data_IF_222487640882
#
_entry.id   IF_222487640882
#
_cell.length_a   1.000
_cell.length_b   1.000
_cell.length_c   1.000
_cell.angle_alpha   90.00
_cell.angle_beta   90.00
_cell.angle_gamma   90.00
#
_symmetry.space_group_name_H-M   'P 1'
#
loop_
_entity.id
_entity.type
_entity.pdbx_description
1 polymer ?
#
# COMPACT_ATOMS: atom_id res chain seq x y z
N UNK A 1 -13.86 -48.96 -25.61
CA UNK A 1 -13.54 -48.03 -25.32
C UNK A 1 -13.62 -48.07 -24.16
N UNK A 2 -13.14 -47.63 -23.00
CA UNK A 2 -13.20 -47.27 -21.61
C UNK A 2 -12.44 -47.36 -20.60
N UNK A 3 -11.40 -46.40 -20.59
CA UNK A 3 -10.09 -45.90 -19.49
C UNK A 3 -10.40 -46.78 -18.14
N UNK A 4 -9.02 -46.97 -17.89
CA UNK A 4 -8.57 -47.16 -16.88
C UNK A 4 -8.12 -45.91 -15.94
N UNK A 5 -9.05 -46.14 -14.52
CA UNK A 5 -8.82 -44.81 -13.96
C UNK A 5 -7.83 -44.92 -12.51
N UNK A 6 -7.44 -44.13 -12.31
CA UNK A 6 -6.35 -43.16 -11.43
C UNK A 6 -5.38 -44.37 -10.69
N UNK A 7 -4.14 -43.87 -10.93
CA UNK A 7 -2.74 -44.33 -10.25
C UNK A 7 -1.85 -43.23 -10.06
N UNK A 8 -1.74 -42.15 -10.43
CA UNK A 8 -1.32 -41.15 -10.29
C UNK A 8 -1.16 -39.97 -9.50
N UNK A 9 -2.33 -39.92 -8.30
CA UNK A 9 -2.73 -38.93 -7.14
C UNK A 9 -1.65 -39.41 -5.97
N UNK A 10 -1.14 -40.43 -5.94
CA UNK A 10 -0.77 -40.90 -4.64
C UNK A 10 1.19 -40.35 -4.96
N UNK A 11 1.36 -40.42 -5.95
CA UNK A 11 2.93 -39.82 -6.76
C UNK A 11 3.11 -38.48 -6.46
N UNK A 12 1.80 -37.53 -6.89
CA UNK A 12 1.69 -36.01 -6.58
C UNK A 12 2.10 -35.91 -4.86
N UNK A 13 0.84 -36.41 -4.26
CA UNK A 13 1.17 -36.26 -2.93
C UNK A 13 2.26 -36.42 -1.99
N UNK A 14 2.85 -37.71 -2.80
CA UNK A 14 4.36 -37.88 -1.92
C UNK A 14 5.58 -36.84 -2.47
N UNK A 15 5.21 -36.54 -3.80
CA UNK A 15 6.25 -35.74 -4.01
C UNK A 15 6.11 -34.18 -3.82
N UNK A 16 4.72 -33.48 -3.00
CA UNK A 16 4.63 -32.28 -2.68
C UNK A 16 4.68 -32.80 -1.11
N UNK A 17 4.94 -33.64 -0.64
CA UNK A 17 5.15 -33.76 0.92
C UNK A 17 6.43 -33.87 0.94
N UNK A 18 7.57 -34.15 0.36
CA UNK A 18 8.71 -34.29 -0.06
C UNK A 18 9.58 -33.17 -0.32
N UNK A 19 9.10 -32.33 -1.30
CA UNK A 19 8.90 -30.94 -1.28
C UNK A 19 9.28 -29.77 -0.14
N UNK A 20 7.88 -29.73 0.52
CA UNK A 20 7.69 -29.08 2.00
C UNK A 20 8.80 -29.51 2.85
N UNK A 21 8.86 -30.81 3.43
CA UNK A 21 9.97 -31.48 4.13
C UNK A 21 11.12 -30.52 3.52
N UNK A 22 11.58 -30.68 2.39
CA UNK A 22 12.95 -30.38 1.68
C UNK A 22 12.75 -28.70 2.33
N UNK A 23 11.98 -27.70 1.90
CA UNK A 23 12.21 -26.64 2.37
C UNK A 23 11.73 -25.83 3.92
N UNK A 24 11.19 -26.53 4.59
CA UNK A 24 11.21 -26.44 6.05
C UNK A 24 12.50 -27.16 6.92
N UNK A 25 13.52 -28.00 6.28
CA UNK A 25 14.33 -28.05 6.58
C UNK A 25 16.13 -27.29 5.71
N UNK A 26 15.39 -26.74 4.89
CA UNK A 26 16.53 -25.55 4.41
C UNK A 26 16.67 -24.30 5.30
N UNK A 27 15.86 -23.59 6.23
CA UNK A 27 16.39 -22.71 6.84
C UNK A 27 17.20 -23.05 7.90
N UNK A 28 17.35 -23.78 8.10
CA UNK A 28 19.07 -23.82 8.83
C UNK A 28 20.12 -24.20 8.34
N UNK A 29 20.82 -22.42 8.65
CA UNK A 29 22.28 -22.75 8.73
C UNK A 29 23.10 -22.34 6.95
N UNK A 30 23.30 -21.14 6.70
CA UNK A 30 24.18 -20.52 5.68
C UNK A 30 24.31 -19.16 6.77
N UNK A 31 25.30 -19.24 7.45
CA UNK A 31 26.32 -18.02 7.97
C UNK A 31 27.48 -18.13 6.61
N UNK A 32 27.15 -17.29 5.53
CA UNK A 32 28.53 -17.47 5.06
C UNK A 32 28.83 -15.94 5.85
N UNK A 33 30.28 -16.76 6.42
CA UNK A 33 31.19 -15.91 6.86
C UNK A 33 32.05 -15.72 5.25
N UNK A 34 32.67 -14.06 5.24
CA UNK A 34 33.13 -13.51 3.89
C UNK A 34 34.52 -14.68 4.45
N UNK A 35 35.08 -15.11 3.58
CA UNK A 35 36.43 -15.47 3.18
C UNK A 35 37.66 -14.35 2.95
N UNK A 36 38.52 -14.00 3.14
CA UNK A 36 39.49 -13.08 3.02
C UNK A 36 40.14 -13.67 2.10
N UNK A 37 40.44 -12.94 0.98
CA UNK A 37 41.37 -13.06 0.26
C UNK A 37 42.34 -13.70 0.65
N UNK A 38 43.18 -15.15 -0.29
CA UNK A 38 44.23 -14.95 0.13
C UNK A 38 45.72 -14.72 -0.01
N UNK A 39 46.85 -15.00 1.01
CA UNK A 39 47.49 -13.62 1.18
C UNK A 39 48.64 -14.21 -0.26
N UNK A 40 49.01 -13.61 -1.05
CA UNK A 40 49.94 -13.38 -1.74
C UNK A 40 50.97 -12.54 -1.01
N UNK A 41 52.34 -13.84 -0.75
CA UNK A 41 53.60 -13.28 -0.31
C UNK A 41 54.12 -12.52 -0.91
N UNK A 42 54.43 -10.66 -0.73
CA UNK A 42 56.01 -10.60 -1.68
C UNK A 42 56.35 -9.86 -0.39
N UNK A 43 57.75 -10.77 -0.17
CA UNK A 43 58.56 -10.43 1.07
C UNK A 43 58.63 -8.60 1.05
N UNK A 44 58.59 -7.83 1.86
CA UNK A 44 59.08 -6.51 2.66
C UNK A 44 59.33 -6.70 3.33
N UNK A 45 61.13 -6.28 3.75
CA UNK A 45 61.19 -5.74 5.38
C UNK A 45 60.79 -5.18 6.14
N UNK A 46 60.94 -5.13 7.74
CA UNK A 46 59.89 -4.98 8.54
C UNK A 46 60.40 -3.17 8.94
N UNK A 47 59.55 -1.86 8.04
CA UNK A 47 60.15 -1.11 8.86
C UNK A 47 59.13 -0.55 10.10
N UNK A 48 59.56 -0.72 11.40
CA UNK A 48 59.06 -0.31 12.37
C UNK A 48 57.44 0.14 12.51
N UNK A 49 56.53 -0.20 13.42
CA UNK A 49 55.48 0.27 13.09
C UNK A 49 55.16 1.59 13.94
N UNK A 50 54.79 2.33 13.71
CA UNK A 50 54.38 4.19 14.01
C UNK A 50 52.74 3.56 13.89
N UNK A 51 52.22 3.47 14.82
CA UNK A 51 51.26 3.74 15.85
C UNK A 51 49.65 4.01 14.72
N UNK A 52 49.48 3.23 13.86
CA UNK A 52 48.26 3.71 12.74
C UNK A 52 46.65 3.49 13.56
N UNK A 53 46.69 5.14 13.92
CA UNK A 53 45.32 5.39 14.11
C UNK A 53 44.56 5.17 13.76
N UNK A 54 43.34 4.21 13.77
CA UNK A 54 42.29 4.22 12.89
C UNK A 54 41.46 5.37 12.71
N UNK A 55 41.71 5.90 11.26
CA UNK A 55 40.85 7.89 11.67
C UNK A 55 39.31 7.11 12.05
N UNK A 56 38.55 8.30 12.93
CA UNK A 56 37.42 8.09 12.76
C UNK A 56 36.78 8.43 11.80
N UNK A 57 35.91 7.31 11.63
CA UNK A 57 34.87 7.22 10.73
C UNK A 57 33.64 8.40 10.84
N UNK A 58 34.24 8.99 9.84
CA UNK A 58 33.53 10.69 9.57
C UNK A 58 31.88 10.05 9.76
N UNK A 59 31.80 11.20 10.73
CA UNK A 59 30.05 10.76 11.08
C UNK A 59 29.52 11.69 9.83
N UNK A 60 28.97 11.10 8.85
CA UNK A 60 27.67 11.47 7.94
C UNK A 60 27.18 12.77 8.55
N UNK A 61 26.89 14.06 8.20
CA UNK A 61 26.21 15.28 8.49
C UNK A 61 24.43 14.17 9.17
N UNK A 62 24.49 14.35 10.25
CA UNK A 62 22.78 13.51 10.74
C UNK A 62 21.69 14.50 9.66
N UNK A 63 20.92 13.85 8.47
CA UNK A 63 19.99 14.30 7.86
C UNK A 63 18.73 14.06 8.56
N UNK A 64 18.82 15.19 9.37
CA UNK A 64 17.00 15.55 10.31
C UNK A 64 15.93 15.35 9.58
N UNK A 65 16.21 15.54 8.15
CA UNK A 65 14.69 15.17 7.37
C UNK A 65 14.31 13.54 6.85
N UNK A 66 15.65 12.54 6.74
CA UNK A 66 16.05 11.10 6.50
C UNK A 66 15.01 10.94 7.83
N UNK A 67 15.40 11.19 9.47
CA UNK A 67 15.40 10.39 10.51
C UNK A 67 13.82 10.79 10.78
N UNK A 68 13.50 11.90 10.43
CA UNK A 68 11.67 12.20 10.43
C UNK A 68 10.82 11.34 9.86
N UNK A 69 11.59 11.30 8.34
CA UNK A 69 10.94 9.74 7.50
C UNK A 69 10.94 8.99 7.77
N UNK A 70 11.85 8.34 8.58
CA UNK A 70 12.12 7.04 8.91
C UNK A 70 11.21 6.64 10.35
N UNK A 71 10.92 7.63 11.00
CA UNK A 71 10.05 7.97 12.32
C UNK A 71 8.94 7.73 11.75
N UNK A 72 8.48 8.14 10.69
CA UNK A 72 7.11 8.28 10.04
C UNK A 72 6.31 7.04 10.01
N UNK A 73 7.41 6.66 8.92
CA UNK A 73 7.37 5.05 8.52
C UNK A 73 7.06 3.99 9.44
N UNK A 74 8.11 4.17 10.66
CA UNK A 74 7.74 3.40 11.85
C UNK A 74 6.47 3.51 12.56
N UNK A 75 5.99 4.43 12.45
CA UNK A 75 4.76 4.96 12.91
C UNK A 75 3.41 4.67 12.57
N UNK A 76 3.72 4.44 10.75
CA UNK A 76 2.96 4.35 9.74
C UNK A 76 1.99 2.71 10.01
N UNK A 77 3.38 1.82 10.17
CA UNK A 77 3.66 0.64 10.50
C UNK A 77 2.62 -0.09 12.00
N UNK A 78 2.89 1.02 12.62
CA UNK A 78 2.52 0.64 13.91
C UNK A 78 0.66 0.93 13.58
N UNK A 79 -0.01 1.79 12.82
CA UNK A 79 -0.69 2.12 12.37
C UNK A 79 -1.34 3.45 13.85
N UNK A 80 -0.14 4.12 13.90
CA UNK A 80 -0.44 5.64 14.30
C UNK A 80 -0.24 6.57 13.18
N UNK A 81 -1.67 6.70 12.47
CA UNK A 81 -1.82 7.38 11.77
C UNK A 81 -1.36 9.19 12.35
N UNK A 82 -2.17 9.81 12.96
CA UNK A 82 -1.97 11.04 13.60
C UNK A 82 -0.31 11.38 13.82
N UNK A 83 0.30 10.36 14.21
CA UNK A 83 2.02 10.63 14.84
C UNK A 83 2.57 10.66 13.33
N UNK A 84 2.70 9.60 12.46
CA UNK A 84 3.12 9.36 11.27
C UNK A 84 3.17 10.72 10.41
N UNK A 85 1.50 11.00 10.12
CA UNK A 85 1.73 12.80 9.92
C UNK A 85 2.49 13.48 10.27
N UNK A 86 2.52 13.99 11.67
CA UNK A 86 3.02 14.96 12.51
C UNK A 86 4.74 14.70 11.73
N UNK A 87 5.29 13.65 11.76
CA UNK A 87 6.53 12.93 11.11
C UNK A 87 6.77 13.78 9.91
N UNK A 88 6.11 13.07 8.91
CA UNK A 88 6.19 13.77 7.90
C UNK A 88 5.97 14.96 7.46
N UNK A 89 5.01 15.47 8.23
CA UNK A 89 5.52 17.39 8.11
C UNK A 89 6.52 18.09 8.55
N UNK A 90 7.08 17.47 9.55
CA UNK A 90 8.33 17.74 9.80
C UNK A 90 9.40 17.58 8.61
N UNK A 91 9.46 16.18 7.68
CA UNK A 91 10.19 16.21 6.77
C UNK A 91 9.85 17.07 5.55
N UNK A 92 8.72 18.02 5.64
CA UNK A 92 8.15 19.06 4.87
C UNK A 92 8.83 20.24 5.13
N UNK A 93 8.94 20.34 6.41
CA UNK A 93 9.29 21.57 6.40
C UNK A 93 10.67 21.45 6.52
N UNK A 94 11.59 20.57 6.42
CA UNK A 94 12.98 20.36 6.33
C UNK A 94 13.49 20.38 4.81
N UNK A 95 12.58 19.81 3.96
CA UNK A 95 12.91 18.90 2.78
C UNK A 95 11.73 19.65 1.83
N UNK A 96 11.21 20.63 1.48
CA UNK A 96 9.43 21.03 1.08
C UNK A 96 9.87 20.69 -0.95
N UNK A 97 10.68 21.16 -0.77
CA UNK A 97 10.96 20.57 -2.90
C UNK A 97 12.13 19.63 -3.19
N UNK A 98 12.33 19.04 -2.38
CA UNK A 98 13.98 17.86 -2.30
C UNK A 98 13.31 16.70 -1.79
N UNK A 99 14.41 15.41 -1.83
CA UNK A 99 13.77 14.41 -1.35
C UNK A 99 14.43 14.52 0.36
N UNK A 100 13.91 14.07 0.93
CA UNK A 100 12.58 12.64 0.71
C UNK A 100 11.79 13.46 1.14
N UNK A 101 10.88 15.08 0.74
CA UNK A 101 9.58 15.82 0.96
C UNK A 101 8.74 14.94 -0.14
N UNK A 102 9.50 14.27 -0.83
CA UNK A 102 8.67 14.05 -1.91
C UNK A 102 7.80 12.67 -1.41
N UNK A 103 8.63 11.55 -0.64
CA UNK A 103 8.20 10.77 -0.33
C UNK A 103 6.93 10.92 0.82
N UNK A 104 7.37 11.60 1.56
CA UNK A 104 6.20 12.37 2.54
C UNK A 104 5.24 13.00 2.39
N UNK A 105 5.30 13.21 1.25
CA UNK A 105 3.98 14.07 0.54
C UNK A 105 3.00 12.88 0.25
N UNK A 106 3.50 12.00 -0.30
CA UNK A 106 3.15 10.56 -1.18
C UNK A 106 2.56 10.02 0.84
N UNK A 107 3.44 9.55 1.13
CA UNK A 107 2.90 8.93 2.75
C UNK A 107 1.63 9.99 3.31
N UNK A 108 1.54 10.77 3.52
CA UNK A 108 0.67 11.96 4.04
C UNK A 108 -0.68 11.42 3.06
N UNK A 109 -0.71 11.43 1.75
CA UNK A 109 -1.94 11.45 0.39
C UNK A 109 -1.99 9.89 0.85
N UNK A 110 -1.54 9.19 1.33
CA UNK A 110 -1.87 7.45 1.41
C UNK A 110 -2.79 7.47 2.62
N UNK A 111 -1.79 8.26 3.82
CA UNK A 111 -3.03 8.17 5.13
C UNK A 111 -3.95 8.54 4.79
N UNK A 112 -4.52 10.17 4.84
CA UNK A 112 -5.50 10.88 4.13
C UNK A 112 -6.66 9.49 3.42
N UNK A 113 -6.19 8.82 2.83
CA UNK A 113 -7.21 8.54 1.64
C UNK A 113 -7.55 7.11 1.93
N UNK A 114 -7.05 6.87 3.32
CA UNK A 114 -6.78 5.05 4.01
C UNK A 114 -8.46 4.74 4.96
N UNK A 115 -9.18 4.10 4.37
CA UNK A 115 -10.57 4.18 4.93
C UNK A 115 -10.61 3.91 6.33
N UNK A 116 -9.74 3.05 6.75
CA UNK A 116 -9.77 2.88 8.49
C UNK A 116 -9.39 4.05 9.50
N UNK A 117 -8.69 5.16 8.57
CA UNK A 117 -8.26 6.04 9.37
C UNK A 117 -9.21 7.21 9.69
N UNK A 118 -9.54 6.96 10.82
CA UNK A 118 -10.74 7.81 11.51
C UNK A 118 -11.08 9.48 10.63
N UNK A 119 -9.73 9.95 10.31
CA UNK A 119 -9.61 11.86 9.89
C UNK A 119 -9.74 11.39 8.23
N UNK A 120 -9.61 10.42 7.77
CA UNK A 120 -9.80 10.41 5.97
C UNK A 120 -10.05 11.65 5.51
N UNK A 121 -9.33 11.86 4.96
CA UNK A 121 -9.97 13.32 4.04
C UNK A 121 -9.32 12.89 2.43
N UNK A 122 -10.59 12.78 1.58
CA UNK A 122 -10.15 13.11 0.23
C UNK A 122 -9.30 14.17 -0.37
N UNK A 123 -9.85 15.50 0.07
CA UNK A 123 -9.24 16.28 -0.33
C UNK A 123 -7.79 16.60 0.00
N UNK A 124 -7.61 16.52 1.48
CA UNK A 124 -5.81 16.32 2.05
C UNK A 124 -5.09 15.39 0.80
N UNK A 125 -5.36 14.20 1.14
CA UNK A 125 -5.09 13.76 0.11
C UNK A 125 -4.85 14.13 -1.33
N UNK A 126 -5.88 14.00 -2.22
CA UNK A 126 -5.12 15.07 -3.53
C UNK A 126 -4.72 15.92 -3.02
N UNK A 127 -4.67 17.06 -2.38
CA UNK A 127 -4.29 17.97 -2.22
C UNK A 127 -2.37 17.56 -2.18
N UNK A 128 -1.80 16.70 -1.11
CA UNK A 128 -0.31 16.44 -1.37
C UNK A 128 -0.30 15.49 -2.22
N UNK A 129 -1.15 14.99 -3.30
CA UNK A 129 -0.38 13.92 -4.67
C UNK A 129 -0.27 15.62 -5.65
N UNK A 130 -1.25 16.05 -5.82
CA UNK A 130 -1.10 17.06 -6.26
C UNK A 130 0.32 17.98 -6.17
N UNK A 131 0.47 18.51 -5.09
CA UNK A 131 1.88 18.35 -4.72
C UNK A 131 2.84 18.06 -5.35
N UNK A 132 2.97 16.38 -5.51
CA UNK A 132 4.20 16.03 -5.54
C UNK A 132 3.99 15.82 -7.20
N UNK A 133 2.86 15.97 -8.23
CA UNK A 133 3.52 16.38 -9.93
C UNK A 133 3.52 17.78 -9.83
N UNK A 134 3.29 18.92 -9.36
CA UNK A 134 4.01 19.75 -9.16
C UNK A 134 5.29 20.33 -8.54
N UNK A 135 5.49 20.03 -8.09
CA UNK A 135 7.02 20.26 -7.80
C UNK A 135 8.19 19.76 -7.14
N UNK A 136 7.81 17.84 -7.47
CA UNK A 136 8.70 17.14 -7.86
C UNK A 136 8.62 16.40 -8.97
N UNK A 137 8.72 16.86 -9.92
CA UNK A 137 8.06 16.29 -11.26
C UNK A 137 8.85 15.28 -12.10
N UNK A 138 10.02 15.42 -11.53
CA UNK A 138 10.98 14.19 -11.54
C UNK A 138 11.24 13.00 -10.37
N UNK A 139 10.71 13.29 -9.77
CA UNK A 139 10.38 12.13 -8.36
C UNK A 139 10.04 10.76 -8.96
N UNK A 140 10.13 9.71 -7.92
CA UNK A 140 9.99 8.15 -8.23
C UNK A 140 8.57 8.08 -8.00
N UNK A 141 7.77 9.24 -7.15
CA UNK A 141 6.56 9.41 -6.33
C UNK A 141 5.42 9.62 -7.54
N UNK A 142 5.87 10.33 -8.53
CA UNK A 142 5.36 11.68 -9.24
C UNK A 142 4.56 10.55 -10.00
N UNK A 143 4.62 9.28 -10.79
CA UNK A 143 4.03 8.69 -11.43
C UNK A 143 3.10 7.47 -10.74
N UNK A 144 3.39 7.64 -9.53
CA UNK A 144 2.83 7.11 -8.46
C UNK A 144 1.45 7.49 -8.05
N UNK A 145 1.84 8.60 -7.29
CA UNK A 145 1.06 10.40 -7.03
C UNK A 145 0.10 10.41 -8.31
N UNK A 146 -0.12 10.43 -9.16
CA UNK A 146 -0.77 10.71 -10.37
C UNK A 146 -1.56 9.55 -10.13
N UNK A 147 -1.32 7.85 -10.52
CA UNK A 147 -2.22 7.20 -10.14
C UNK A 147 -2.92 6.95 -9.53
N UNK A 148 -2.38 6.87 -8.07
CA UNK A 148 -3.34 7.60 -6.91
C UNK A 148 -4.61 8.43 -6.88
N UNK A 149 -4.10 9.42 -7.30
CA UNK A 149 -4.75 10.56 -7.81
C UNK A 149 -6.16 10.22 -8.72
N UNK A 150 -6.07 9.49 -9.81
CA UNK A 150 -6.98 9.20 -10.82
C UNK A 150 -7.62 7.97 -10.11
N UNK A 151 -6.93 6.73 -9.44
CA UNK A 151 -8.03 6.07 -8.44
C UNK A 151 -8.91 6.96 -7.33
N UNK A 152 -8.50 7.66 -6.58
CA UNK A 152 -9.06 8.64 -5.48
C UNK A 152 -10.47 9.28 -6.46
N UNK A 153 -10.12 9.37 -7.51
CA UNK A 153 -11.05 10.58 -7.98
C UNK A 153 -12.41 9.43 -8.86
N UNK A 154 -11.84 8.59 -9.29
CA UNK A 154 -12.49 7.35 -10.23
C UNK A 154 -13.38 7.12 -8.85
N UNK A 155 -13.17 6.74 -7.79
CA UNK A 155 -13.99 5.93 -6.75
C UNK A 155 -14.58 7.28 -5.66
N UNK A 156 -14.56 8.33 -6.14
CA UNK A 156 -15.62 9.46 -5.74
C UNK A 156 -17.16 9.54 -6.83
N UNK A 157 -16.00 9.31 -7.72
CA UNK A 157 -17.31 9.54 -9.54
C UNK A 157 -17.84 8.00 -9.20
N UNK A 158 -17.57 6.98 -9.08
CA UNK A 158 -18.63 5.67 -9.07
C UNK A 158 -18.82 5.93 -7.63
N UNK A 159 -18.90 6.04 -6.57
CA UNK A 159 -19.94 6.39 -5.12
C UNK A 159 -21.05 7.05 -5.88
N UNK A 160 -20.90 8.31 -6.43
CA UNK A 160 -22.04 9.41 -6.80
C UNK A 160 -22.81 8.37 -7.85
N UNK A 161 -22.43 7.89 -8.83
CA UNK A 161 -23.26 6.96 -9.56
C UNK A 161 -24.05 6.15 -9.21
N UNK A 162 -23.31 5.54 -8.29
CA UNK A 162 -23.86 3.74 -7.30
C UNK A 162 -25.01 4.72 -6.07
N UNK A 163 -24.50 6.02 -5.72
CA UNK A 163 -25.77 6.59 -5.07
C UNK A 163 -27.34 7.10 -5.60
N UNK A 164 -26.94 7.77 -6.83
CA UNK A 164 -27.73 7.62 -7.51
C UNK A 164 -28.78 6.58 -7.91
N UNK A 165 -28.09 5.74 -8.83
CA UNK A 165 -29.00 4.13 -8.89
C UNK A 165 -29.19 3.63 -8.08
N UNK A 166 -28.70 3.66 -6.52
CA UNK A 166 -29.96 3.43 -5.48
C UNK A 166 -30.54 4.06 -5.08
N UNK A 167 -30.80 5.04 -5.51
CA UNK A 167 -31.52 6.17 -5.23
C UNK A 167 -33.01 5.71 -6.20
N UNK A 168 -32.80 5.81 -7.32
CA UNK A 168 -33.69 5.74 -8.56
C UNK A 168 -34.21 4.29 -8.64
N UNK A 169 -33.47 2.93 -8.06
CA UNK A 169 -34.42 1.92 -7.97
C UNK A 169 -35.25 1.82 -6.79
N UNK A 170 -34.84 2.46 -6.02
CA UNK A 170 -35.91 2.80 -4.46
C UNK A 170 -37.31 3.50 -4.62
N UNK A 171 -37.26 5.13 -5.98
CA UNK A 171 -38.06 5.49 -6.16
C UNK A 171 -39.23 4.26 -7.35
N UNK A 172 -38.47 3.27 -8.32
CA UNK A 172 -38.86 2.40 -9.36
C UNK A 172 -40.17 1.48 -7.82
N UNK A 173 -39.19 1.21 -7.14
CA UNK A 173 -39.60 -0.08 -6.26
C UNK A 173 -41.41 0.72 -5.61
N UNK A 174 -41.18 2.08 -5.12
CA UNK A 174 -41.99 2.88 -4.34
C UNK A 174 -43.37 3.12 -5.34
N UNK A 175 -43.20 3.10 -6.54
CA UNK A 175 -44.24 3.69 -7.91
C UNK A 175 -43.86 1.74 -8.49
N UNK A 176 -43.96 0.80 -8.12
CA UNK A 176 -44.39 -0.48 -8.88
C UNK A 176 -45.58 -0.85 -7.48
N UNK A 177 -45.23 -0.48 -6.49
CA UNK A 177 -45.87 -1.01 -4.75
C UNK A 177 -46.96 0.13 -5.06
N UNK A 178 -47.11 1.28 -5.70
CA UNK A 178 -48.18 2.16 -5.88
C UNK A 178 -49.20 1.86 -6.88
N UNK A 179 -48.75 1.34 -7.65
CA UNK A 179 -49.07 0.80 -9.35
C UNK A 179 -50.18 -0.43 -9.21
N UNK A 180 -49.30 -1.10 -8.33
CA UNK A 180 -50.28 -2.77 -7.68
C UNK A 180 -51.50 -2.48 -6.64
N UNK A 181 -51.19 -1.49 -5.99
CA UNK A 181 -52.40 -1.29 -4.52
C UNK A 181 -53.21 0.01 -5.92
N UNK A 182 -53.17 0.94 -6.68
CA UNK A 182 -54.33 1.35 -7.82
C UNK A 182 -55.03 -0.08 -8.45
N UNK A 183 -54.04 -1.15 -9.11
CA UNK A 183 -54.56 -2.39 -9.62
C UNK A 183 -55.86 -2.85 -8.73
N UNK A 184 -55.38 -3.07 -7.42
CA UNK A 184 -56.21 -3.89 -6.47
C UNK A 184 -57.89 -3.02 -6.21
N UNK A 185 -57.45 -1.48 -6.38
CA UNK A 185 -58.58 -0.93 -5.51
C UNK A 185 -59.96 -0.67 -6.83
N UNK A 186 -58.80 -0.80 -8.27
CA UNK A 186 -59.71 -0.75 -9.51
C UNK A 186 -60.78 -2.21 -9.73
N UNK A 187 -60.18 -3.57 -9.33
CA UNK A 187 -60.71 -5.02 -8.90
C UNK A 187 -61.92 -4.63 -8.18
N UNK A 188 -61.59 -4.09 -7.14
CA UNK A 188 -62.36 -3.81 -5.81
C UNK A 188 -63.57 -3.18 -6.29
N UNK A 189 -63.40 -1.83 -7.04
CA UNK A 189 -64.28 -1.30 -7.65
C UNK A 189 -65.18 -1.93 -8.50
N UNK A 190 -64.64 -2.49 -9.48
CA UNK A 190 -65.62 -3.23 -10.43
C UNK A 190 -65.90 -4.64 -10.04
N UNK A 191 -65.57 -4.77 -8.71
CA UNK A 191 -66.57 -6.37 -8.14
C UNK A 191 -67.78 -5.46 -7.45
N UNK A 192 -67.75 -4.64 -6.93
CA UNK A 192 -68.69 -3.61 -6.39
C UNK A 192 -69.88 -3.40 -7.26
N UNK A 193 -69.66 -2.60 -8.23
CA UNK A 193 -70.19 -2.24 -9.78
C UNK A 193 -70.96 -3.64 -9.83
N UNK A 194 -70.38 -4.85 -10.36
CA UNK A 194 -71.14 -5.92 -10.57
C UNK A 194 -72.32 -6.59 -9.55
N UNK A 195 -72.35 -6.39 -8.81
CA UNK A 195 -73.29 -6.77 -7.21
C UNK A 195 -74.37 -5.85 -7.56
#
# INVERSE_FOLDING_TARGET
MGRKRHRTGKYFFCAFTLLITFALTCCNTIDKKPQEPEKMSLSIEPIHPAAVQVPPKKEQPRDESKEHLLAGQRLLSMGQYDASVKEYLRVLSIAPNKPPGDEASFAIGLIYAYPKYSKKDHSKAVSSLTRIIKDYPHSNWSGHAKILLDLIQDNERLRRISAEAIHENEKLKNMIEQSKKVDLEIEEKKREKAR
#
